data_IF_525785517614
#
_entry.id   IF_525785517614
#
_cell.length_a   1.000
_cell.length_b   1.000
_cell.length_c   1.000
_cell.angle_alpha   90.00
_cell.angle_beta   90.00
_cell.angle_gamma   90.00
#
_symmetry.space_group_name_H-M   'P 1'
#
loop_
_entity.id
_entity.type
_entity.pdbx_description
1 polymer ?
#
# COMPACT_ATOMS: atom_id res chain seq x y z
N UNK A 1 5.57 -15.10 25.75
CA UNK A 1 4.90 -14.54 24.50
C UNK A 1 5.06 -12.92 23.57
N UNK A 2 5.08 -12.58 23.35
CA UNK A 2 5.06 -10.54 22.66
C UNK A 2 3.27 -11.55 22.28
N UNK A 3 2.33 -11.47 21.96
CA UNK A 3 1.04 -11.21 21.04
C UNK A 3 1.61 -10.06 19.98
N UNK A 4 2.71 -9.94 18.89
CA UNK A 4 2.82 -8.96 17.69
C UNK A 4 1.20 -9.00 17.20
N UNK A 5 0.57 -8.03 17.78
CA UNK A 5 -0.83 -7.37 16.79
C UNK A 5 -0.18 -7.34 15.56
N UNK A 6 -0.91 -8.29 14.68
CA UNK A 6 -0.37 -7.79 13.22
C UNK A 6 -0.95 -6.52 12.45
N UNK A 7 -0.13 -5.22 12.22
CA UNK A 7 -0.71 -4.21 11.83
C UNK A 7 -1.16 -4.29 10.44
N UNK A 8 -2.16 -4.57 10.57
CA UNK A 8 -2.92 -3.85 9.36
C UNK A 8 -3.32 -2.76 8.62
N UNK A 9 -3.63 -2.90 7.28
CA UNK A 9 -3.42 -1.24 6.68
C UNK A 9 -4.48 -1.03 5.84
N UNK A 10 -5.70 -0.24 6.19
CA UNK A 10 -6.22 -0.49 4.73
C UNK A 10 -5.85 1.11 3.71
N UNK A 11 -5.70 0.45 2.38
CA UNK A 11 -5.17 1.27 1.61
C UNK A 11 -5.86 1.90 0.45
N UNK A 12 -6.37 2.99 -0.08
CA UNK A 12 -6.78 3.61 -1.03
C UNK A 12 -6.54 3.87 -1.72
N UNK A 13 -6.24 3.98 -3.26
CA UNK A 13 -5.74 5.07 -4.31
C UNK A 13 -6.23 5.93 -4.35
N UNK A 14 -5.23 7.18 -4.18
CA UNK A 14 -5.62 8.39 -4.22
C UNK A 14 -6.78 8.80 -5.93
N UNK A 15 -6.01 7.97 -6.62
CA UNK A 15 -6.39 8.25 -8.04
C UNK A 15 -7.78 7.56 -8.41
N UNK A 16 -8.32 6.22 -8.36
CA UNK A 16 -9.36 5.68 -8.68
C UNK A 16 -10.14 5.47 -7.53
N UNK A 17 -9.81 5.94 -6.44
CA UNK A 17 -10.79 5.79 -4.89
C UNK A 17 -10.81 4.43 -4.33
N UNK A 18 -10.17 3.31 -5.14
CA UNK A 18 -10.57 2.10 -5.25
C UNK A 18 -9.34 1.79 -3.75
N UNK A 19 -10.40 0.76 -2.56
CA UNK A 19 -9.71 0.25 -1.38
C UNK A 19 -9.07 -0.85 -1.91
N UNK A 20 -7.41 -1.02 -1.40
CA UNK A 20 -6.81 -2.59 -1.70
C UNK A 20 -6.91 -2.77 -0.11
N UNK A 21 -7.18 -3.60 0.31
CA UNK A 21 -6.41 -3.74 1.41
C UNK A 21 -4.85 -4.57 1.60
N UNK A 22 -4.31 -4.52 2.46
CA UNK A 22 -3.14 -4.74 2.63
C UNK A 22 -2.78 -5.31 3.60
N UNK A 23 -1.94 -6.01 4.14
CA UNK A 23 -1.75 -7.07 5.65
C UNK A 23 -0.50 -6.59 5.87
N UNK A 24 0.29 -6.24 5.25
CA UNK A 24 1.83 -5.89 5.87
C UNK A 24 2.44 -4.95 4.62
N UNK A 25 3.31 -3.95 5.24
CA UNK A 25 4.19 -3.54 4.32
C UNK A 25 5.07 -4.65 3.72
N UNK A 26 4.99 -5.65 3.15
CA UNK A 26 6.52 -6.67 2.43
C UNK A 26 6.69 -6.05 0.85
N UNK A 27 7.88 -6.36 0.42
CA UNK A 27 7.94 -6.25 -0.89
C UNK A 27 6.92 -6.55 -1.70
N UNK A 28 6.32 -7.61 -1.72
CA UNK A 28 4.77 -8.10 -2.71
C UNK A 28 4.02 -7.12 -2.53
N UNK A 29 3.58 -6.52 -1.74
CA UNK A 29 2.43 -6.00 -1.18
C UNK A 29 2.78 -4.29 -1.59
N UNK A 30 4.23 -3.87 -1.92
CA UNK A 30 4.95 -2.65 -2.29
C UNK A 30 4.69 -2.72 -3.91
N UNK A 31 4.88 -4.23 -4.50
CA UNK A 31 4.68 -4.50 -5.86
C UNK A 31 3.48 -4.22 -6.34
N UNK A 32 2.68 -4.93 -5.20
CA UNK A 32 0.71 -5.37 -5.91
C UNK A 32 0.71 -3.91 -6.32
N UNK A 33 1.24 -2.91 -5.00
CA UNK A 33 0.55 -0.80 -5.43
C UNK A 33 1.26 -0.59 -5.92
N UNK A 34 2.37 -0.73 -6.69
CA UNK A 34 3.11 -0.25 -8.03
C UNK A 34 2.56 -0.88 -8.80
N UNK A 35 2.06 -2.09 -9.37
CA UNK A 35 1.40 -2.75 -10.68
C UNK A 35 -0.10 -2.31 -10.85
N UNK A 36 -0.88 -2.01 -9.72
CA UNK A 36 -2.01 -0.90 -9.45
C UNK A 36 -1.90 0.12 -10.11
N UNK A 37 -0.55 1.68 -9.67
CA UNK A 37 -0.42 2.82 -10.21
C UNK A 37 -0.04 2.40 -11.37
N UNK A 38 0.95 1.73 -11.96
CA UNK A 38 0.93 1.78 -13.59
C UNK A 38 0.00 1.28 -13.88
N UNK A 39 -1.56 1.17 -14.00
CA UNK A 39 -2.50 1.08 -14.56
C UNK A 39 -3.30 1.69 -14.32
N UNK A 40 -3.46 2.46 -13.42
CA UNK A 40 -4.51 3.42 -12.70
C UNK A 40 -3.90 4.96 -12.74
N UNK A 41 -2.41 4.75 -12.90
CA UNK A 41 -1.85 6.60 -13.20
C UNK A 41 -0.42 6.59 -13.56
N UNK A 42 -0.16 6.11 -14.81
CA UNK A 42 1.08 5.44 -15.23
C UNK A 42 2.11 6.89 -15.38
N UNK A 43 1.72 7.87 -15.45
CA UNK A 43 2.51 8.70 -15.19
C UNK A 43 2.96 9.48 -13.82
N UNK A 44 2.42 9.21 -12.91
CA UNK A 44 3.19 9.04 -11.78
C UNK A 44 3.40 8.07 -11.31
N UNK A 45 3.78 7.06 -11.97
CA UNK A 45 4.58 5.80 -11.33
C UNK A 45 6.01 6.38 -10.97
N UNK A 46 6.49 6.34 -9.63
CA UNK A 46 7.89 6.48 -9.41
C UNK A 46 9.04 5.93 -10.42
N UNK A 47 10.04 6.57 -10.90
CA UNK A 47 11.29 6.04 -11.68
C UNK A 47 11.94 5.09 -11.24
N UNK A 48 12.20 4.96 -9.21
CA UNK A 48 12.46 3.70 -8.82
C UNK A 48 12.08 2.88 -8.40
N UNK A 49 12.65 1.86 -8.74
CA UNK A 49 11.13 0.21 -8.35
C UNK A 49 11.78 0.12 -7.24
N UNK A 50 12.66 0.58 -6.47
CA UNK A 50 12.52 0.16 -4.80
C UNK A 50 11.92 1.71 -3.76
N UNK A 51 11.30 2.11 -4.14
CA UNK A 51 11.19 3.69 -3.79
C UNK A 51 9.59 3.24 -3.33
N UNK A 52 9.83 2.33 -2.38
CA UNK A 52 8.58 1.66 -1.27
C UNK A 52 7.67 3.38 -0.55
N UNK A 53 8.31 4.52 -0.27
CA UNK A 53 7.51 5.17 0.02
C UNK A 53 7.07 6.49 -0.95
N UNK A 54 7.72 6.55 -2.10
CA UNK A 54 7.27 7.28 -3.27
C UNK A 54 5.84 6.29 -3.46
N UNK A 55 5.96 4.99 -3.96
CA UNK A 55 4.98 4.04 -4.49
C UNK A 55 3.82 4.52 -3.22
N UNK A 56 3.80 4.60 -2.00
CA UNK A 56 2.63 4.84 -1.04
C UNK A 56 2.08 6.10 -1.14
N UNK A 57 2.79 6.98 -1.42
CA UNK A 57 2.49 8.36 -1.15
C UNK A 57 1.11 8.77 -2.30
N UNK A 58 1.25 7.71 -3.22
CA UNK A 58 -0.07 7.41 -4.06
C UNK A 58 -1.70 7.38 -3.27
N UNK A 59 -1.04 6.65 -2.65
CA UNK A 59 -2.02 5.64 -1.30
C UNK A 59 -2.61 6.06 -0.32
N UNK A 60 -4.00 6.53 0.34
CA UNK A 60 -4.19 6.94 1.38
C UNK A 60 -4.36 5.63 2.47
N UNK A 61 -3.51 5.71 3.40
CA UNK A 61 -3.34 4.55 4.16
C UNK A 61 -3.85 4.41 5.74
N UNK A 62 -4.57 4.12 6.17
CA UNK A 62 -5.66 4.04 7.33
C UNK A 62 -4.91 2.69 8.19
N UNK A 63 -4.36 2.71 9.03
CA UNK A 63 -3.83 1.45 10.11
C UNK A 63 -5.21 1.62 10.65
N UNK A 64 -5.74 -0.14 10.65
CA UNK A 64 -6.67 -0.71 11.14
C UNK A 64 -5.77 -1.94 12.27
N UNK A 65 -6.48 -1.15 13.55
CA UNK A 65 -5.64 -2.11 15.15
C UNK A 65 -6.96 -3.29 14.37
N UNK A 66 -6.49 -4.44 14.34
CA UNK A 66 -6.85 -5.95 14.39
C UNK A 66 -6.87 -6.09 16.34
N UNK A 67 -8.20 -6.05 16.20
CA UNK A 67 -8.92 -6.73 17.64
C UNK A 67 -9.25 -7.72 17.08
N UNK A 68 -7.79 -8.96 17.98
CA UNK A 68 -8.07 -10.48 18.14
C UNK A 68 -9.18 -11.00 18.69
#
# INVERSE_FOLDING_TARGET
MANKKALRFLVSCRHCLRPIMTVAWSAGEILHLRQHLEKCAPHEVPADAASAEETVRHFRVIPVEGRA
#
